data_IF_039617094330
#
_entry.id   IF_039617094330
#
_cell.length_a   1.000
_cell.length_b   1.000
_cell.length_c   1.000
_cell.angle_alpha   90.00
_cell.angle_beta   90.00
_cell.angle_gamma   90.00
#
_symmetry.space_group_name_H-M   'P 1'
#
loop_
_entity.id
_entity.type
_entity.pdbx_description
1 polymer ?
#
# COMPACT_ATOMS: atom_id res chain seq x y z
N UNK A 1 9.81 -20.49 -7.91
CA UNK A 1 9.57 -19.36 -6.90
C UNK A 1 9.13 -19.84 -5.51
N UNK A 2 9.76 -19.68 -4.37
CA UNK A 2 8.98 -20.32 -2.83
C UNK A 2 7.76 -19.57 -2.85
N UNK A 3 7.10 -19.67 -1.79
CA UNK A 3 5.61 -18.99 -1.07
C UNK A 3 5.71 -18.21 -0.48
N UNK A 4 7.02 -17.79 0.08
CA UNK A 4 7.38 -16.41 0.92
C UNK A 4 7.56 -15.49 -0.13
N UNK A 5 8.79 -15.51 -1.22
CA UNK A 5 9.39 -15.09 -1.96
C UNK A 5 7.90 -14.11 -2.84
N UNK A 6 6.75 -15.36 -3.06
CA UNK A 6 5.70 -15.02 -4.04
C UNK A 6 4.77 -13.88 -3.30
N UNK A 7 4.58 -14.45 -2.34
CA UNK A 7 3.87 -13.41 -1.50
C UNK A 7 4.68 -11.95 -0.96
N UNK A 8 5.30 -12.08 -0.96
CA UNK A 8 6.77 -10.56 -1.00
C UNK A 8 6.19 -10.13 -2.15
N UNK A 9 6.36 -10.43 -3.33
CA UNK A 9 6.25 -9.88 -4.71
C UNK A 9 4.66 -9.43 -5.04
N UNK A 10 3.46 -10.32 -4.42
CA UNK A 10 2.15 -10.20 -4.60
C UNK A 10 1.88 -9.18 -3.59
N UNK A 11 2.37 -8.80 -2.57
CA UNK A 11 2.11 -7.60 -1.63
C UNK A 11 2.56 -6.13 -2.69
N UNK A 12 3.84 -6.17 -2.90
CA UNK A 12 4.50 -5.56 -3.60
C UNK A 12 3.39 -5.02 -4.59
N UNK A 13 2.92 -5.60 -5.48
CA UNK A 13 2.29 -5.55 -6.68
C UNK A 13 1.17 -5.06 -6.13
N UNK A 14 0.17 -5.50 -4.93
CA UNK A 14 -1.12 -4.98 -4.91
C UNK A 14 -0.93 -3.64 -4.08
N UNK A 15 0.23 -3.46 -3.25
CA UNK A 15 0.36 -1.72 -3.38
C UNK A 15 0.87 -0.98 -4.52
N UNK A 16 1.47 -1.38 -5.42
CA UNK A 16 1.63 -0.45 -6.75
C UNK A 16 0.24 -0.16 -7.58
N UNK A 17 -0.69 -1.45 -7.26
CA UNK A 17 -1.16 -1.37 -8.42
C UNK A 17 -3.07 -0.86 -7.62
N UNK A 18 -2.99 -0.99 -6.58
CA UNK A 18 -3.94 -1.00 -5.42
C UNK A 18 -5.66 -2.17 -5.73
N UNK A 19 -5.80 -2.63 -6.66
CA UNK A 19 -6.15 -3.77 -7.50
C UNK A 19 -5.94 -4.76 -8.49
N UNK A 20 -6.07 -5.33 -7.87
CA UNK A 20 -5.87 -6.94 -9.40
C UNK A 20 -7.32 -7.72 -9.54
N UNK A 21 -7.07 -8.65 -10.60
CA UNK A 21 -7.70 -9.62 -10.90
C UNK A 21 -6.98 -10.98 -10.59
N UNK A 22 -7.71 -11.79 -10.00
CA UNK A 22 -7.34 -13.36 -9.53
C UNK A 22 -6.83 -14.01 -10.37
N UNK A 23 -7.26 -13.97 -11.67
CA UNK A 23 -6.45 -14.66 -12.39
C UNK A 23 -5.58 -13.89 -13.29
N UNK A 24 -5.55 -12.23 -13.32
CA UNK A 24 -4.08 -11.75 -13.68
C UNK A 24 -3.50 -11.93 -12.77
N UNK A 25 -3.35 -11.78 -11.56
CA UNK A 25 -2.28 -12.61 -10.67
C UNK A 25 -1.52 -14.11 -11.23
N UNK A 26 -2.97 -14.89 -11.33
CA UNK A 26 -2.61 -16.18 -11.10
C UNK A 26 -1.44 -16.22 -12.64
N UNK A 27 -1.58 -15.45 -13.70
CA UNK A 27 -1.17 -15.16 -14.66
C UNK A 27 0.30 -15.00 -14.41
N UNK A 28 0.29 -13.84 -13.82
CA UNK A 28 2.08 -13.00 -13.92
C UNK A 28 2.79 -13.83 -13.07
N UNK A 29 1.98 -14.26 -12.30
CA UNK A 29 2.94 -15.28 -11.15
C UNK A 29 3.06 -16.68 -11.41
N UNK A 30 2.97 -17.11 -12.93
CA UNK A 30 2.52 -18.05 -13.30
C UNK A 30 2.31 -20.00 -12.01
N UNK A 31 0.94 -19.61 -11.53
CA UNK A 31 1.07 -20.44 -10.73
C UNK A 31 -1.05 -20.45 -10.96
N UNK A 32 -1.70 -21.63 -9.99
CA UNK A 32 -3.00 -21.73 -10.03
C UNK A 32 -3.22 -20.74 -9.45
N UNK A 33 -5.54 -19.95 -9.63
CA UNK A 33 -5.70 -19.37 -8.94
C UNK A 33 -5.61 -19.74 -7.59
N UNK A 34 -5.78 -20.83 -7.47
CA UNK A 34 -6.14 -21.94 -6.28
C UNK A 34 -5.13 -21.56 -5.34
N UNK A 35 -4.01 -21.26 -5.77
CA UNK A 35 -2.72 -21.01 -5.20
C UNK A 35 -2.43 -19.42 -4.55
N UNK A 36 -3.06 -18.50 -5.86
CA UNK A 36 -3.08 -17.16 -5.46
C UNK A 36 -3.76 -16.62 -4.24
N UNK A 37 -5.26 -17.41 -4.19
CA UNK A 37 -6.31 -17.38 -3.22
C UNK A 37 -5.92 -17.74 -1.96
N UNK A 38 -5.15 -18.49 -1.59
CA UNK A 38 -4.20 -19.27 -0.73
C UNK A 38 -3.38 -18.17 -0.32
N UNK A 39 -2.45 -17.88 -1.01
CA UNK A 39 -1.40 -16.17 -0.54
C UNK A 39 -1.86 -14.98 -0.07
N UNK A 40 -3.38 -14.81 -0.74
CA UNK A 40 -4.06 -13.69 0.16
C UNK A 40 -4.33 -14.09 0.79
N UNK A 41 -5.27 -14.98 1.04
CA UNK A 41 -5.90 -15.70 2.07
C UNK A 41 -4.41 -15.16 3.32
N UNK A 42 -3.74 -16.09 3.02
CA UNK A 42 -2.38 -15.62 4.05
C UNK A 42 -2.28 -13.97 4.29
N UNK A 43 -1.73 -13.62 3.42
CA UNK A 43 -1.49 -11.96 3.67
C UNK A 43 -2.48 -11.22 4.29
N UNK A 44 -3.89 -11.56 4.03
CA UNK A 44 -5.29 -10.86 4.38
C UNK A 44 -4.86 -10.90 6.29
N UNK A 45 -4.56 -11.95 6.58
CA UNK A 45 -4.07 -12.00 8.37
C UNK A 45 -3.01 -10.94 8.61
N UNK A 46 -2.69 -10.44 7.93
CA UNK A 46 -1.37 -9.40 8.81
C UNK A 46 -1.56 -7.96 8.23
N UNK A 47 -2.01 -7.88 6.66
CA UNK A 47 -2.38 -6.71 5.81
C UNK A 47 -3.87 -6.45 5.55
N UNK A 48 -3.63 -5.12 5.13
CA UNK A 48 -4.81 -4.92 4.98
C UNK A 48 -5.82 -5.61 3.36
N UNK A 49 -5.55 -6.38 3.15
CA UNK A 49 -6.07 -6.66 2.13
C UNK A 49 -7.34 -7.57 2.16
N UNK A 50 -8.16 -7.07 0.92
CA UNK A 50 -9.73 -7.86 1.04
C UNK A 50 -9.87 -8.56 -0.28
N UNK A 51 -11.34 -9.41 -1.02
CA UNK A 51 -11.57 -9.08 -1.84
C UNK A 51 -12.46 -8.60 -1.77
N UNK A 52 -13.22 -8.56 -3.12
CA UNK A 52 -14.48 -7.77 -4.05
C UNK A 52 -15.00 -8.92 -4.71
N UNK A 53 -16.07 -9.76 -4.49
CA UNK A 53 -16.98 -10.27 -5.59
C UNK A 53 -17.93 -9.53 -6.53
N UNK A 54 -17.99 -7.87 -6.45
CA UNK A 54 -19.31 -7.21 -6.97
C UNK A 54 -18.81 -7.53 -8.48
N UNK A 55 -19.10 -7.80 -9.72
CA UNK A 55 -18.64 -7.92 -10.94
C UNK A 55 -17.93 -6.64 -11.61
N UNK A 56 -18.31 -5.48 -11.14
CA UNK A 56 -17.82 -4.22 -11.57
C UNK A 56 -15.84 -4.19 -10.55
N UNK A 57 -15.94 -4.50 -9.22
CA UNK A 57 -14.55 -4.37 -8.69
C UNK A 57 -14.56 -5.64 -8.16
N UNK A 58 -14.65 -6.90 -8.66
CA UNK A 58 -14.28 -8.11 -8.52
C UNK A 58 -12.64 -8.26 -8.38
N UNK A 59 -12.05 -8.95 -7.61
CA UNK A 59 -10.37 -9.53 -7.67
C UNK A 59 -10.25 -8.63 -5.94
N UNK A 60 -8.76 -8.92 -6.15
CA UNK A 60 -7.78 -8.13 -4.60
C UNK A 60 -7.96 -6.84 -4.53
N UNK A 61 -7.97 -6.44 -2.97
CA UNK A 61 -7.71 -4.98 -3.07
C UNK A 61 -6.73 -4.95 -1.81
N UNK A 62 -5.78 -3.90 -2.08
CA UNK A 62 -5.48 -3.04 -0.69
C UNK A 62 -5.62 -1.85 -0.35
N UNK A 63 -6.18 -1.87 1.41
CA UNK A 63 -7.05 -0.46 1.65
C UNK A 63 -5.94 0.99 0.82
N UNK A 64 -6.50 1.67 0.76
CA UNK A 64 -5.91 3.17 0.16
C UNK A 64 -4.73 3.42 0.97
N UNK A 65 -4.03 3.91 0.66
CA UNK A 65 -2.95 4.48 1.60
C UNK A 65 -1.64 3.33 1.83
N UNK A 66 -2.43 2.30 2.07
CA UNK A 66 -1.12 1.17 2.44
C UNK A 66 -0.04 1.01 1.74
N UNK A 67 1.24 1.15 2.08
CA UNK A 67 2.92 1.15 1.55
C UNK A 67 3.60 0.12 2.87
N UNK A 68 3.88 -0.98 2.16
CA UNK A 68 4.46 -1.71 2.34
C UNK A 68 6.28 -1.50 2.80
N UNK A 69 6.36 -1.69 4.19
CA UNK A 69 7.98 -0.88 4.42
C UNK A 69 7.87 0.62 4.56
N UNK A 70 6.68 1.47 3.76
CA UNK A 70 7.16 2.88 4.77
C UNK A 70 6.80 2.81 6.43
N UNK A 71 7.46 3.46 6.87
CA UNK A 71 7.89 3.80 7.86
C UNK A 71 7.46 5.68 8.13
N UNK A 72 6.12 5.59 8.37
CA UNK A 72 5.73 6.89 8.66
C UNK A 72 6.45 7.63 9.67
N UNK A 73 6.14 9.04 9.28
CA UNK A 73 6.61 9.95 10.72
C UNK A 73 5.08 9.68 11.96
N UNK A 74 5.40 9.77 13.12
CA UNK A 74 4.98 9.67 14.21
C UNK A 74 4.10 11.21 13.87
N UNK A 75 3.15 10.71 14.70
CA UNK A 75 1.60 12.11 14.95
C UNK A 75 2.98 13.40 15.29
N UNK A 76 3.38 13.05 16.30
CA UNK A 76 4.83 14.19 17.08
C UNK A 76 5.40 14.55 15.65
N UNK A 77 6.07 13.55 14.91
CA UNK A 77 7.51 14.04 13.83
C UNK A 77 6.67 14.71 12.71
N UNK A 78 5.45 14.29 12.48
CA UNK A 78 5.09 15.38 11.62
C UNK A 78 4.25 16.35 11.83
N UNK A 79 3.77 16.49 13.09
CA UNK A 79 3.21 18.02 13.64
C UNK A 79 4.57 19.05 13.44
N UNK A 80 5.63 18.61 14.09
CA UNK A 80 7.38 18.94 14.54
C UNK A 80 7.90 19.58 13.04
N UNK A 81 7.28 18.78 11.97
CA UNK A 81 7.96 19.36 10.43
C UNK A 81 7.02 19.95 9.65
N UNK A 82 6.05 20.41 10.29
CA UNK A 82 4.75 21.21 9.77
C UNK A 82 4.75 22.91 10.43
N UNK A 83 5.32 22.38 11.98
CA UNK A 83 5.89 23.79 12.26
C UNK A 83 7.00 24.24 12.06
N UNK A 84 8.40 23.76 11.51
CA UNK A 84 8.58 24.07 10.88
C UNK A 84 8.68 24.70 9.14
N UNK A 85 7.92 23.69 8.69
CA UNK A 85 7.73 24.37 7.07
C UNK A 85 6.87 25.28 6.82
N UNK A 86 6.18 25.81 8.19
CA UNK A 86 5.27 27.52 8.11
C UNK A 86 6.51 28.38 8.52
N UNK A 87 7.33 28.10 8.91
CA UNK A 87 8.60 29.38 9.01
C UNK A 87 9.85 29.23 7.42
N UNK A 88 9.78 27.91 6.60
CA UNK A 88 10.73 27.96 5.45
C UNK A 88 9.60 29.19 4.39
N UNK A 89 10.30 29.59 3.75
CA UNK A 89 9.53 30.29 2.04
C UNK A 89 10.28 29.50 1.57
N UNK A 90 9.60 29.69 0.09
CA UNK A 90 10.07 29.34 -1.32
C UNK A 90 10.36 27.65 -1.38
N UNK A 91 11.79 27.69 -2.44
CA UNK A 91 11.92 25.97 -2.35
C UNK A 91 12.21 25.29 -1.35
N UNK A 92 12.44 25.76 -0.22
CA UNK A 92 12.70 25.51 1.10
C UNK A 92 11.60 24.68 1.59
N UNK A 93 10.54 25.60 1.53
CA UNK A 93 8.97 25.26 2.19
C UNK A 93 8.65 24.08 1.56
N UNK A 94 8.71 24.06 0.22
CA UNK A 94 8.17 22.96 -1.06
C UNK A 94 8.78 21.83 -0.89
N UNK A 95 10.07 21.54 -0.62
CA UNK A 95 10.67 20.42 -0.58
C UNK A 95 10.42 19.83 0.61
N UNK A 96 10.52 20.66 1.77
CA UNK A 96 9.54 20.71 3.71
C UNK A 96 8.51 19.55 3.26
N UNK A 97 7.31 20.50 2.39
CA UNK A 97 6.14 19.73 2.01
C UNK A 97 6.13 18.42 1.43
N UNK A 98 7.24 18.72 0.68
CA UNK A 98 7.06 17.25 -0.20
C UNK A 98 7.59 15.97 0.50
N UNK A 99 8.50 16.41 1.84
CA UNK A 99 8.74 15.25 2.61
C UNK A 99 7.87 14.76 3.37
N UNK A 100 7.04 15.84 3.72
CA UNK A 100 5.74 15.50 4.46
C UNK A 100 5.04 14.47 4.03
N UNK A 101 4.57 15.54 2.52
CA UNK A 101 3.40 14.45 2.19
C UNK A 101 4.07 12.95 1.39
N UNK A 102 5.43 12.85 1.56
CA UNK A 102 5.57 11.41 1.22
C UNK A 102 5.64 10.35 2.25
N UNK A 103 5.86 10.83 3.65
CA UNK A 103 6.34 9.70 4.85
C UNK A 103 5.37 10.57 5.68
N UNK A 104 4.57 11.18 5.43
CA UNK A 104 3.44 11.58 6.82
C UNK A 104 2.17 10.28 6.10
N UNK A 105 1.34 9.83 7.48
CA UNK A 105 0.62 8.91 7.27
C UNK A 105 -0.79 9.76 6.63
N UNK A 106 -1.40 8.70 5.38
CA UNK A 106 -2.37 9.63 5.08
C UNK A 106 -3.37 9.77 5.73
N UNK A 107 -4.12 10.90 6.14
CA UNK A 107 -5.22 11.34 7.03
C UNK A 107 -6.19 10.51 6.27
N UNK A 108 -6.70 8.95 7.01
CA UNK A 108 -8.05 8.56 6.42
C UNK A 108 -9.35 9.52 7.13
N UNK A 109 -9.75 10.07 6.18
CA UNK A 109 -11.09 10.49 6.47
C UNK A 109 -11.95 9.84 6.55
N UNK A 110 -12.04 9.62 7.77
CA UNK A 110 -13.76 9.04 8.94
C UNK A 110 -14.90 9.76 8.04
#
# INVERSE_FOLDING_TARGET
>A
MKAIERRQELLNTLCRRRHDKIDNLAFEFCVSERTIRRDIQELSLSYPIYTDSRRNSAGVHIEEGYYLNKQYLKPEQKAFLETIANRLRGEEREKMQEIIDRFGRPDTRA
#
